data_IF_903291635488
#
_entry.id   IF_903291635488
#
_cell.length_a   1.000
_cell.length_b   1.000
_cell.length_c   1.000
_cell.angle_alpha   90.00
_cell.angle_beta   90.00
_cell.angle_gamma   90.00
#
_symmetry.space_group_name_H-M   'P 1'
#
loop_
_entity.id
_entity.type
_entity.pdbx_description
1 polymer ?
#
# COMPACT_ATOMS: atom_id res chain seq x y z
N UNK A 1 8.22 -14.27 14.26
CA UNK A 1 8.48 -13.38 13.95
C UNK A 1 9.30 -13.05 12.58
N UNK A 2 8.72 -13.25 11.19
CA UNK A 2 9.51 -13.08 9.90
C UNK A 2 9.46 -12.04 9.62
N UNK A 3 10.83 -10.74 9.22
CA UNK A 3 10.87 -9.58 8.95
C UNK A 3 10.83 -10.47 7.35
N UNK A 4 9.77 -9.87 6.83
CA UNK A 4 9.54 -9.99 5.25
C UNK A 4 9.96 -8.74 5.13
N UNK A 5 11.47 -8.88 3.65
CA UNK A 5 11.94 -7.65 3.13
C UNK A 5 11.12 -7.60 1.33
N UNK A 6 10.75 -6.58 1.63
CA UNK A 6 10.71 -6.03 0.37
C UNK A 6 11.41 -4.82 -0.72
N UNK A 7 11.52 -4.88 -1.86
CA UNK A 7 12.22 -4.21 -2.74
C UNK A 7 10.81 -3.09 -2.69
N UNK A 8 11.71 -1.63 -2.44
CA UNK A 8 10.67 -0.45 -2.49
C UNK A 8 10.25 -0.16 -3.65
N UNK A 9 10.88 -0.63 -4.96
CA UNK A 9 10.44 -0.27 -6.17
C UNK A 9 11.60 -1.45 -7.27
N UNK A 10 10.75 -2.13 -7.73
CA UNK A 10 11.58 -3.20 -8.64
C UNK A 10 11.73 -2.54 -9.97
N UNK A 11 11.05 -1.62 -10.63
CA UNK A 11 11.66 -0.97 -11.86
C UNK A 11 12.60 -0.13 -11.66
N UNK A 12 12.59 0.68 -10.27
CA UNK A 12 13.64 2.15 -10.01
C UNK A 12 15.15 0.69 -9.97
N UNK A 13 14.83 -0.59 -9.14
CA UNK A 13 16.02 -1.05 -8.87
C UNK A 13 16.80 -1.48 -10.48
N UNK A 14 15.68 -1.70 -11.11
CA UNK A 14 15.69 -2.27 -12.71
C UNK A 14 16.89 -1.09 -13.44
N UNK A 15 15.78 0.21 -13.44
CA UNK A 15 17.20 1.71 -13.93
C UNK A 15 18.33 1.43 -13.24
N UNK A 16 18.11 1.32 -11.68
CA UNK A 16 19.51 0.96 -11.50
C UNK A 16 20.53 0.15 -11.57
N UNK A 17 20.07 -0.81 -11.84
CA UNK A 17 21.01 -2.16 -11.67
C UNK A 17 21.62 -1.55 -13.50
N UNK A 18 20.52 -1.13 -14.45
CA UNK A 18 21.30 -1.12 -16.05
C UNK A 18 22.04 0.02 -15.97
N UNK A 19 21.49 0.91 -15.23
CA UNK A 19 22.86 2.03 -14.80
C UNK A 19 23.62 1.68 -14.16
N UNK A 20 24.68 1.41 -13.37
CA UNK A 20 25.32 0.78 -12.66
C UNK A 20 26.36 -0.46 -13.07
N UNK A 21 25.22 -1.15 -13.91
CA UNK A 21 26.49 -2.27 -14.13
C UNK A 21 26.37 -1.88 -15.84
N UNK A 22 25.80 -1.41 -16.41
CA UNK A 22 25.89 -0.31 -17.81
C UNK A 22 27.15 0.28 -17.78
N UNK A 23 26.97 1.34 -17.42
CA UNK A 23 28.11 2.57 -16.61
C UNK A 23 29.06 1.69 -16.28
N UNK A 24 29.27 0.92 -15.45
CA UNK A 24 30.64 0.09 -15.38
C UNK A 24 30.89 -0.36 -16.51
N UNK A 25 30.76 -1.23 -17.69
CA UNK A 25 31.02 -1.61 -18.68
C UNK A 25 31.45 -0.64 -19.58
N UNK A 26 30.84 0.86 -19.79
CA UNK A 26 31.11 1.66 -20.59
C UNK A 26 32.04 2.18 -20.33
N UNK A 27 31.96 2.52 -18.44
CA UNK A 27 33.24 3.23 -17.68
C UNK A 27 34.54 2.54 -18.02
N UNK A 28 34.69 0.89 -18.19
CA UNK A 28 35.81 0.24 -18.61
C UNK A 28 36.25 0.49 -20.13
N UNK A 29 35.57 0.10 -20.86
CA UNK A 29 35.83 0.14 -22.32
C UNK A 29 36.39 1.81 -22.34
N UNK A 30 35.70 2.86 -21.77
CA UNK A 30 36.51 4.14 -22.13
C UNK A 30 37.71 4.74 -21.22
N UNK A 31 37.77 3.82 -20.53
CA UNK A 31 38.94 3.46 -19.31
C UNK A 31 40.47 2.80 -20.53
N UNK A 32 39.81 1.75 -21.14
CA UNK A 32 40.69 0.85 -21.74
C UNK A 32 41.50 1.71 -23.17
N UNK A 33 40.39 2.70 -23.80
CA UNK A 33 40.78 3.65 -25.05
C UNK A 33 41.50 4.36 -24.53
N UNK A 34 41.33 5.09 -23.16
CA UNK A 34 42.18 5.97 -22.53
C UNK A 34 43.69 5.54 -22.22
N UNK A 35 43.60 4.74 -21.59
CA UNK A 35 45.29 3.74 -21.74
C UNK A 35 45.98 3.51 -22.53
N UNK A 36 45.50 3.53 -24.39
CA UNK A 36 45.89 3.77 -25.45
C UNK A 36 46.19 4.70 -25.76
N UNK A 37 45.41 5.82 -25.35
CA UNK A 37 46.16 7.08 -25.78
C UNK A 37 47.47 7.59 -24.62
N UNK A 38 47.51 7.39 -23.65
CA UNK A 38 48.39 7.88 -23.06
C UNK A 38 49.46 7.04 -22.71
N UNK A 39 49.82 5.62 -23.20
CA UNK A 39 50.62 4.77 -23.51
C UNK A 39 50.86 3.95 -22.42
N UNK A 40 50.22 4.10 -21.11
CA UNK A 40 49.98 3.51 -19.78
C UNK A 40 48.88 3.32 -19.02
N UNK A 41 48.36 2.36 -18.60
CA UNK A 41 47.37 1.99 -17.87
C UNK A 41 47.34 2.86 -16.60
N UNK A 42 46.64 3.96 -16.30
CA UNK A 42 47.04 4.21 -15.19
C UNK A 42 45.55 4.40 -13.92
N UNK A 43 45.70 3.73 -13.07
CA UNK A 43 44.26 3.32 -12.54
C UNK A 43 43.83 4.63 -11.76
N UNK A 44 43.99 5.58 -12.00
CA UNK A 44 43.22 6.90 -11.51
C UNK A 44 42.52 7.41 -12.77
N UNK A 45 42.97 7.30 -13.96
CA UNK A 45 42.10 7.42 -15.39
C UNK A 45 40.89 6.13 -15.20
N UNK A 46 41.00 5.16 -14.92
CA UNK A 46 40.15 4.15 -14.42
C UNK A 46 38.88 4.76 -14.05
N UNK A 47 39.66 5.30 -12.44
CA UNK A 47 38.17 5.82 -11.07
C UNK A 47 37.74 6.76 -11.75
N UNK A 48 38.55 7.95 -12.69
CA UNK A 48 38.01 8.79 -13.07
C UNK A 48 36.75 8.29 -14.27
N UNK A 49 36.97 7.71 -14.94
CA UNK A 49 36.12 7.11 -16.01
C UNK A 49 34.99 6.69 -15.69
N UNK A 50 35.22 5.83 -14.33
CA UNK A 50 34.29 5.11 -13.64
C UNK A 50 33.15 5.86 -13.20
N UNK A 51 33.79 7.12 -12.17
CA UNK A 51 32.82 7.99 -11.77
C UNK A 51 32.26 8.85 -12.39
N UNK A 52 33.02 9.21 -13.95
CA UNK A 52 32.26 10.36 -15.11
C UNK A 52 30.94 9.25 -15.01
N UNK A 53 31.36 8.33 -15.70
CA UNK A 53 30.11 7.77 -16.71
C UNK A 53 28.66 7.03 -15.96
N UNK A 54 29.64 6.43 -14.80
CA UNK A 54 28.44 5.84 -13.75
C UNK A 54 27.62 7.18 -13.24
N UNK A 55 27.92 8.26 -12.95
CA UNK A 55 27.53 9.06 -12.64
C UNK A 55 26.48 9.98 -13.18
N UNK A 56 26.78 9.58 -14.78
CA UNK A 56 26.05 10.01 -15.92
C UNK A 56 25.17 9.37 -16.12
N UNK A 57 25.46 8.27 -15.96
CA UNK A 57 24.31 7.05 -16.11
C UNK A 57 23.05 6.90 -15.10
N UNK A 58 23.82 7.13 -13.76
CA UNK A 58 22.86 7.66 -12.50
C UNK A 58 21.87 9.01 -12.81
N UNK A 59 22.19 9.65 -13.44
CA UNK A 59 21.89 10.99 -13.85
C UNK A 59 20.61 11.10 -14.68
N UNK A 60 20.74 10.00 -15.90
CA UNK A 60 19.69 9.60 -16.94
C UNK A 60 18.81 8.61 -16.18
N UNK A 61 18.59 7.68 -15.21
CA UNK A 61 17.79 6.85 -14.72
C UNK A 61 16.84 7.56 -13.87
N UNK A 62 17.08 8.87 -13.21
CA UNK A 62 16.28 9.44 -12.56
C UNK A 62 16.26 10.76 -13.40
N UNK A 63 14.82 11.07 -13.88
CA UNK A 63 14.77 12.20 -14.78
C UNK A 63 14.05 13.55 -13.75
N UNK A 64 14.76 13.89 -12.53
CA UNK A 64 14.64 14.75 -11.62
C UNK A 64 15.49 15.90 -11.63
N UNK A 65 14.94 16.92 -12.44
CA UNK A 65 16.50 17.78 -13.17
C UNK A 65 16.71 18.65 -11.57
N UNK A 66 15.93 19.14 -10.62
CA UNK A 66 16.47 20.13 -9.81
C UNK A 66 18.23 19.23 -9.15
N UNK A 67 18.08 18.13 -9.03
CA UNK A 67 19.22 17.08 -7.89
C UNK A 67 20.21 16.49 -9.22
N UNK A 68 19.87 16.25 -10.31
CA UNK A 68 20.76 16.03 -11.43
C UNK A 68 22.33 16.12 -11.77
N UNK A 69 22.70 17.74 -10.86
CA UNK A 69 23.49 18.11 -10.83
C UNK A 69 24.68 18.06 -9.99
N UNK A 70 23.75 18.00 -8.84
CA UNK A 70 24.74 17.85 -7.51
C UNK A 70 24.77 16.14 -7.40
N UNK A 71 24.30 15.30 -7.96
CA UNK A 71 24.50 13.90 -8.00
C UNK A 71 26.06 13.87 -9.07
N UNK A 72 26.30 14.17 -10.16
CA UNK A 72 27.03 14.65 -11.07
C UNK A 72 28.50 14.85 -10.02
N UNK A 73 28.37 16.05 -8.89
CA UNK A 73 29.55 16.43 -8.88
C UNK A 73 30.16 15.75 -7.49
N UNK A 74 28.74 14.81 -6.93
CA UNK A 74 29.47 14.16 -5.86
C UNK A 74 30.37 12.75 -6.91
N UNK A 75 29.32 12.03 -7.74
CA UNK A 75 30.20 10.83 -8.25
C UNK A 75 31.87 11.70 -8.91
N UNK A 76 31.61 12.90 -9.26
CA UNK A 76 33.06 13.22 -10.33
C UNK A 76 34.27 13.34 -9.07
N UNK A 77 33.55 14.17 -7.65
CA UNK A 77 34.50 14.25 -6.45
C UNK A 77 35.06 12.93 -6.01
N UNK A 78 33.99 12.09 -5.74
CA UNK A 78 34.32 10.54 -5.59
C UNK A 78 35.71 10.03 -6.12
N UNK A 79 35.55 10.16 -8.07
CA UNK A 79 36.23 10.05 -8.66
C UNK A 79 38.10 10.67 -8.60
N UNK A 80 38.04 11.96 -8.57
CA UNK A 80 39.04 12.58 -8.24
C UNK A 80 39.96 12.15 -7.03
N UNK A 81 39.04 11.97 -6.16
CA UNK A 81 39.55 11.68 -4.76
C UNK A 81 40.59 9.98 -4.81
N UNK A 82 39.76 9.01 -5.54
CA UNK A 82 40.07 8.09 -5.69
C UNK A 82 41.46 8.09 -6.41
N UNK A 83 40.99 9.23 -7.27
CA UNK A 83 42.77 9.29 -8.64
C UNK A 83 44.07 10.07 -7.51
N UNK A 84 43.43 10.62 -6.61
CA UNK A 84 44.80 11.35 -5.59
C UNK A 84 44.70 10.19 -4.69
N UNK A 85 44.89 9.24 -3.95
CA UNK A 85 44.50 8.31 -3.12
C UNK A 85 45.48 7.45 -3.34
N UNK A 86 45.14 6.50 -5.14
CA UNK A 86 45.76 5.30 -5.79
C UNK A 86 47.42 5.82 -5.78
N UNK A 87 47.88 6.91 -5.91
CA UNK A 87 49.29 7.18 -5.77
C UNK A 87 50.35 6.77 -5.01
N UNK A 88 49.40 7.10 -3.45
CA UNK A 88 50.09 7.34 -2.27
C UNK A 88 50.90 5.75 -2.01
N UNK A 89 51.03 4.81 -2.53
CA UNK A 89 51.64 3.70 -2.54
C UNK A 89 51.46 2.90 -1.52
N UNK A 90 50.76 3.11 -0.50
CA UNK A 90 50.64 2.16 0.66
C UNK A 90 49.56 0.52 0.16
N UNK A 91 49.81 -0.42 1.23
CA UNK A 91 49.09 -1.52 0.57
C UNK A 91 47.56 -1.37 0.57
N UNK A 92 46.85 -0.69 1.11
CA UNK A 92 45.47 -0.21 1.11
C UNK A 92 44.91 0.82 0.62
N UNK A 93 45.73 1.33 -0.42
CA UNK A 93 45.66 2.68 -1.07
C UNK A 93 44.42 2.12 -1.74
N UNK A 94 44.69 1.17 -2.50
CA UNK A 94 43.42 0.70 -3.94
C UNK A 94 42.03 0.68 -3.46
N UNK A 95 42.18 0.18 -2.02
CA UNK A 95 40.83 -0.46 -1.29
C UNK A 95 40.65 1.08 -0.95
N UNK A 96 41.02 1.85 -0.03
CA UNK A 96 40.54 2.92 0.66
C UNK A 96 40.53 4.32 -0.16
N UNK A 97 40.97 4.39 -1.23
CA UNK A 97 40.36 4.88 -2.64
C UNK A 97 38.65 4.00 -3.34
N UNK A 98 39.16 2.91 -3.46
CA UNK A 98 37.69 2.70 -3.47
C UNK A 98 36.26 3.19 -2.69
N UNK A 99 36.78 2.94 -1.02
CA UNK A 99 35.90 2.83 -0.15
C UNK A 99 35.26 4.39 -0.40
N UNK A 100 36.00 5.30 -0.65
CA UNK A 100 35.54 6.87 -0.90
C UNK A 100 35.26 7.02 -2.09
N UNK A 101 35.39 6.61 -2.85
CA UNK A 101 34.78 6.58 -4.62
C UNK A 101 33.20 5.98 -3.97
N UNK A 102 33.19 4.71 -3.12
CA UNK A 102 31.83 3.88 -3.40
C UNK A 102 31.02 4.71 -2.46
N UNK A 103 31.94 5.50 -1.05
CA UNK A 103 31.04 6.45 -0.30
C UNK A 103 30.19 7.42 -1.44
N UNK A 104 31.42 8.23 -2.60
CA UNK A 104 30.56 9.48 -2.94
C UNK A 104 29.35 9.31 -4.01
N UNK A 105 29.82 8.03 -4.49
CA UNK A 105 28.69 7.15 -5.71
C UNK A 105 27.28 6.99 -4.75
N UNK A 106 27.32 6.40 -3.36
CA UNK A 106 26.46 6.10 -2.76
C UNK A 106 25.49 7.38 -2.04
N UNK A 107 26.83 8.59 -1.79
CA UNK A 107 25.87 9.86 -1.78
C UNK A 107 25.58 9.96 -2.39
N UNK A 108 26.04 10.19 -3.53
CA UNK A 108 24.98 10.59 -5.27
C UNK A 108 23.59 9.41 -5.17
N UNK A 109 23.57 8.43 -5.06
CA UNK A 109 22.61 7.64 -4.87
C UNK A 109 20.81 7.82 -3.86
N UNK A 110 21.89 8.58 -2.54
CA UNK A 110 21.02 8.35 -1.70
C UNK A 110 20.57 10.40 -1.05
N UNK A 111 21.05 11.04 -2.05
CA UNK A 111 20.88 12.29 -1.82
C UNK A 111 19.66 12.66 -1.29
N UNK A 112 19.32 12.39 -2.68
CA UNK A 112 17.45 12.89 -2.78
C UNK A 112 16.56 12.07 -1.59
N UNK A 113 16.96 10.90 -1.36
CA UNK A 113 15.96 10.21 -1.27
C UNK A 113 15.28 10.61 0.57
N UNK A 114 14.16 10.66 0.15
CA UNK A 114 13.21 11.33 1.75
C UNK A 114 13.48 10.09 2.35
N UNK A 115 14.30 9.76 3.12
CA UNK A 115 15.26 8.92 4.45
C UNK A 115 15.39 9.86 5.84
N UNK A 116 15.46 8.95 6.61
CA UNK A 116 15.96 9.47 8.21
C UNK A 116 17.56 9.55 7.59
N UNK A 117 18.31 10.54 8.19
CA UNK A 117 19.71 10.89 8.25
C UNK A 117 20.65 9.47 8.49
N UNK A 118 20.20 8.71 9.24
CA UNK A 118 21.03 6.92 9.48
C UNK A 118 20.18 6.14 8.44
N UNK A 119 19.77 6.19 7.75
CA UNK A 119 19.76 5.24 6.53
C UNK A 119 20.18 5.84 5.34
N UNK A 120 21.05 7.22 5.12
CA UNK A 120 21.43 8.20 4.35
C UNK A 120 22.41 7.62 4.24
N UNK A 121 23.17 7.48 6.07
CA UNK A 121 24.19 6.72 6.13
C UNK A 121 24.54 5.52 5.74
N UNK A 122 23.68 4.86 6.31
CA UNK A 122 23.67 3.04 6.02
C UNK A 122 23.88 2.78 4.14
N UNK A 123 23.20 3.79 3.53
CA UNK A 123 23.56 3.43 1.91
C UNK A 123 24.49 3.69 1.72
N UNK A 124 25.01 5.06 1.93
CA UNK A 124 26.65 5.81 1.95
C UNK A 124 27.23 4.73 2.21
N UNK A 125 27.63 3.80 3.51
CA UNK A 125 28.06 2.73 4.31
C UNK A 125 27.90 1.38 3.47
N UNK A 126 27.54 1.36 2.76
CA UNK A 126 27.25 -0.01 1.54
C UNK A 126 27.82 -0.05 0.52
N UNK A 127 27.34 1.12 -0.12
CA UNK A 127 28.36 1.86 -1.21
C UNK A 127 30.43 1.78 -0.94
N UNK A 128 30.28 2.47 0.02
CA UNK A 128 32.04 2.47 0.86
C UNK A 128 32.55 1.26 0.88
N UNK A 129 31.57 -0.12 1.47
CA UNK A 129 32.08 -1.51 1.09
C UNK A 129 32.10 -2.23 -0.52
N UNK A 130 31.25 -1.81 -0.67
CA UNK A 130 30.99 -2.46 -2.03
C UNK A 130 31.89 -2.75 -3.46
N UNK A 131 32.16 -1.01 -3.61
CA UNK A 131 33.31 -0.81 -4.51
C UNK A 131 34.61 -1.65 -3.77
N UNK A 132 34.87 -1.71 -2.78
CA UNK A 132 36.55 -1.87 -2.20
C UNK A 132 36.37 -3.66 -2.44
N UNK A 133 35.05 -4.14 -2.52
CA UNK A 133 34.46 -5.50 -2.47
C UNK A 133 35.02 -5.79 -3.88
N UNK A 134 34.20 -5.31 -5.01
CA UNK A 134 34.36 -4.80 -6.32
C UNK A 134 35.78 -5.13 -7.05
N UNK A 135 36.59 -4.01 -6.20
CA UNK A 135 38.20 -3.97 -6.77
C UNK A 135 38.93 -4.94 -6.30
N UNK A 136 38.67 -5.63 -5.01
CA UNK A 136 39.78 -6.80 -5.18
C UNK A 136 39.06 -8.19 -5.86
N UNK A 137 37.77 -8.10 -5.64
CA UNK A 137 37.24 -9.23 -6.92
C UNK A 137 37.65 -9.13 -8.13
N UNK A 138 37.68 -7.95 -8.75
CA UNK A 138 38.15 -8.05 -10.15
C UNK A 138 39.46 -8.12 -10.55
N UNK A 139 40.61 -7.69 -9.20
CA UNK A 139 41.90 -8.29 -9.49
C UNK A 139 41.87 -9.55 -9.27
N UNK A 140 41.52 -10.24 -8.44
CA UNK A 140 41.35 -11.75 -8.02
C UNK A 140 40.88 -12.57 -9.37
N UNK A 141 39.60 -11.77 -9.99
CA UNK A 141 39.37 -13.09 -11.45
C UNK A 141 39.75 -12.74 -12.46
N UNK A 142 40.46 -11.26 -12.85
CA UNK A 142 41.11 -10.79 -13.59
C UNK A 142 42.72 -10.68 -13.76
N UNK A 143 43.48 -11.18 -13.34
CA UNK A 143 44.62 -10.88 -13.10
C UNK A 143 45.34 -10.86 -14.21
N UNK A 144 46.49 -9.37 -14.38
CA UNK A 144 47.54 -9.09 -15.27
C UNK A 144 47.46 -10.55 -16.23
N UNK A 145 47.82 -11.62 -15.68
CA UNK A 145 48.64 -13.00 -16.41
C UNK A 145 48.07 -13.62 -17.13
N UNK A 146 46.34 -13.74 -16.48
CA UNK A 146 45.26 -14.83 -17.06
C UNK A 146 44.75 -14.36 -18.22
N UNK A 147 44.43 -13.67 -18.85
CA UNK A 147 43.87 -12.91 -20.48
C UNK A 147 45.29 -12.51 -21.06
N UNK A 148 46.50 -12.86 -21.23
CA UNK A 148 47.51 -12.98 -21.94
C UNK A 148 46.67 -13.68 -23.37
N UNK A 149 46.09 -13.99 -23.38
CA UNK A 149 45.78 -15.30 -24.89
C UNK A 149 44.67 -15.41 -25.59
N UNK A 150 43.59 -14.56 -25.22
CA UNK A 150 42.20 -13.99 -25.69
C UNK A 150 41.48 -12.74 -25.42
N UNK A 151 41.87 -11.76 -26.73
CA UNK A 151 41.05 -10.41 -26.70
C UNK A 151 41.93 -8.88 -26.12
N UNK A 152 41.50 -8.28 -26.55
CA UNK A 152 42.02 -7.03 -26.89
C UNK A 152 41.39 -6.32 -25.42
N UNK A 153 42.71 -5.18 -24.77
CA UNK A 153 42.79 -4.77 -23.94
C UNK A 153 41.05 -4.21 -23.33
N UNK A 154 40.55 -3.99 -24.26
CA UNK A 154 39.04 -3.22 -23.87
C UNK A 154 37.97 -4.57 -23.52
N UNK A 155 38.20 -5.45 -23.49
CA UNK A 155 37.69 -6.77 -23.35
C UNK A 155 37.76 -6.97 -21.70
N UNK A 156 38.78 -7.12 -21.21
CA UNK A 156 39.06 -6.91 -19.94
C UNK A 156 38.72 -6.10 -18.84
N UNK A 157 39.36 -4.33 -19.26
CA UNK A 157 38.70 -3.45 -18.60
C UNK A 157 37.01 -3.04 -18.45
N UNK A 158 36.28 -3.57 -19.68
CA UNK A 158 34.94 -3.91 -19.61
C UNK A 158 34.68 -4.83 -18.52
N UNK A 159 35.27 -5.37 -18.68
CA UNK A 159 34.73 -7.06 -17.42
C UNK A 159 35.17 -6.32 -15.77
N UNK A 160 36.29 -5.52 -16.05
CA UNK A 160 36.66 -4.72 -14.76
C UNK A 160 35.69 -3.95 -13.80
N UNK A 161 35.35 -3.11 -15.01
CA UNK A 161 34.13 -2.24 -14.91
C UNK A 161 32.45 -2.74 -14.53
N UNK A 162 32.35 -3.73 -15.32
CA UNK A 162 31.05 -4.56 -15.38
C UNK A 162 31.01 -4.82 -13.85
N UNK A 163 32.32 -5.65 -13.40
CA UNK A 163 32.46 -6.05 -11.91
C UNK A 163 32.19 -5.37 -11.02
N UNK A 164 32.83 -3.97 -10.99
CA UNK A 164 32.39 -3.24 -10.03
C UNK A 164 31.12 -2.84 -10.06
N UNK A 165 30.19 -2.38 -10.96
CA UNK A 165 28.91 -2.24 -11.44
C UNK A 165 28.16 -3.15 -10.83
N UNK A 166 28.15 -3.96 -10.47
CA UNK A 166 27.71 -5.46 -10.24
C UNK A 166 27.72 -5.38 -8.36
N UNK A 167 28.71 -5.43 -8.32
CA UNK A 167 29.22 -5.14 -6.34
C UNK A 167 27.72 -3.84 -5.90
N UNK A 168 28.23 -2.50 -6.94
CA UNK A 168 27.43 -1.14 -6.68
C UNK A 168 26.37 -1.49 -6.98
N UNK A 169 25.49 -2.13 -7.86
CA UNK A 169 24.09 -2.97 -7.85
C UNK A 169 23.25 -3.15 -6.36
N UNK A 170 24.40 -4.74 -6.09
CA UNK A 170 24.29 -5.23 -5.14
C UNK A 170 23.79 -3.94 -3.91
N UNK A 171 25.21 -3.48 -3.45
CA UNK A 171 24.75 -2.11 -2.54
C UNK A 171 23.16 -1.15 -2.44
N UNK A 172 23.18 -1.04 -3.74
CA UNK A 172 21.61 -0.08 -4.14
C UNK A 172 20.22 -1.16 -3.66
N UNK A 173 20.74 -2.18 -4.56
CA UNK A 173 19.60 -2.81 -4.13
C UNK A 173 19.10 -3.37 -2.45
N UNK A 174 20.24 -3.59 -1.61
CA UNK A 174 20.31 -4.17 -0.17
C UNK A 174 19.77 -2.43 0.38
N UNK A 175 20.49 -1.26 0.31
CA UNK A 175 20.10 0.15 0.70
C UNK A 175 18.37 0.69 0.29
N UNK A 176 18.25 -0.38 -0.49
CA UNK A 176 16.35 -0.12 -1.01
C UNK A 176 15.56 -1.37 -0.30
N UNK A 177 15.99 -2.43 0.15
CA UNK A 177 15.71 -2.72 1.09
C UNK A 177 14.83 -2.57 2.30
N UNK A 178 13.55 -2.56 2.66
CA UNK A 178 12.42 -1.97 3.53
C UNK A 178 12.08 -3.26 4.67
N UNK A 179 12.21 -3.05 5.34
CA UNK A 179 11.47 -4.13 6.78
C UNK A 179 9.96 -3.39 6.48
N UNK A 180 9.04 -3.94 5.99
CA UNK A 180 7.75 -3.81 6.06
C UNK A 180 7.33 -3.52 6.81
N UNK A 181 7.21 -2.51 8.00
CA UNK A 181 6.95 -2.61 8.97
C UNK A 181 5.66 -1.29 9.05
N UNK A 182 5.05 -1.75 7.98
CA UNK A 182 3.94 -0.83 8.41
C UNK A 182 2.77 -1.35 9.50
N UNK A 183 2.25 -0.86 10.50
CA UNK A 183 1.85 -1.36 11.90
C UNK A 183 0.23 -1.79 11.37
N UNK A 184 -0.18 -1.23 10.48
CA UNK A 184 -1.91 -1.85 9.90
C UNK A 184 -1.58 -3.08 9.11
N UNK A 185 -0.90 -3.72 9.02
CA UNK A 185 -0.46 -4.51 7.41
C UNK A 185 0.27 -5.39 9.09
N UNK A 186 0.49 -5.49 9.73
CA UNK A 186 0.68 -6.21 10.69
C UNK A 186 -0.31 -6.58 11.81
N UNK A 187 -1.67 -5.29 11.77
CA UNK A 187 -2.75 -5.12 12.54
C UNK A 187 -3.99 -6.30 11.75
N UNK A 188 -3.74 -5.90 10.28
CA UNK A 188 -4.44 -6.59 9.55
C UNK A 188 -4.02 -8.24 9.40
N UNK A 189 -2.96 -8.42 8.99
CA UNK A 189 -2.88 -10.18 9.42
C UNK A 189 -2.56 -10.84 10.60
N UNK A 190 -2.98 -10.04 11.68
CA UNK A 190 -3.25 -10.53 13.18
C UNK A 190 -4.84 -10.64 13.05
N UNK A 191 -5.68 -9.65 12.61
CA UNK A 191 -7.08 -9.75 12.29
C UNK A 191 -7.53 -10.78 11.40
N UNK A 192 -6.66 -10.92 10.52
CA UNK A 192 -7.23 -12.50 9.80
C UNK A 192 -7.61 -13.75 10.17
N UNK A 193 -5.78 -13.89 11.20
CA UNK A 193 -5.68 -15.17 12.06
C UNK A 193 -6.46 -15.39 12.70
N UNK A 194 -7.65 -14.23 13.48
CA UNK A 194 -8.13 -14.46 14.59
C UNK A 194 -9.68 -14.36 13.73
N UNK A 195 -10.35 -14.13 12.47
CA UNK A 195 -11.32 -14.03 12.67
C UNK A 195 -11.58 -15.19 11.22
N UNK A 196 -12.87 -15.69 11.38
CA UNK A 196 -14.04 -16.26 10.53
C UNK A 196 -13.97 -15.99 9.18
N UNK A 197 -14.43 -17.04 8.71
CA UNK A 197 -15.39 -16.49 7.20
C UNK A 197 -16.92 -15.63 7.73
N UNK A 198 -17.52 -14.78 7.34
CA UNK A 198 -16.92 -13.82 6.03
C UNK A 198 -16.10 -12.66 6.35
N UNK A 199 -16.07 -12.48 7.46
CA UNK A 199 -14.94 -11.45 8.31
C UNK A 199 -13.56 -11.51 7.49
N UNK A 200 -13.23 -13.13 7.36
CA UNK A 200 -11.71 -12.84 7.26
C UNK A 200 -11.11 -12.67 5.83
N UNK A 201 -12.35 -12.80 4.76
CA UNK A 201 -12.84 -12.34 3.06
C UNK A 201 -12.03 -11.21 2.93
N UNK A 202 -13.00 -10.13 3.28
CA UNK A 202 -13.15 -8.67 3.61
C UNK A 202 -11.49 -8.14 3.89
N UNK A 203 -10.96 -8.70 5.28
CA UNK A 203 -10.11 -8.70 6.17
C UNK A 203 -8.56 -8.48 5.35
N UNK A 204 -8.61 -9.73 4.10
CA UNK A 204 -7.82 -10.20 3.00
C UNK A 204 -7.64 -9.22 1.75
N UNK A 205 -8.73 -8.98 1.67
CA UNK A 205 -8.94 -8.03 0.29
C UNK A 205 -8.51 -6.45 0.81
N UNK A 206 -8.58 -6.18 2.18
CA UNK A 206 -8.32 -5.05 2.38
C UNK A 206 -6.94 -4.79 2.32
N UNK A 207 -6.43 -6.27 3.04
CA UNK A 207 -5.06 -6.08 3.34
C UNK A 207 -3.89 -6.13 2.17
N UNK A 208 -4.51 -6.58 0.79
CA UNK A 208 -4.28 -6.96 -0.37
C UNK A 208 -4.28 -5.47 -0.86
N UNK A 209 -5.60 -4.47 -1.07
CA UNK A 209 -6.27 -2.97 -1.26
C UNK A 209 -4.84 -1.96 -0.71
N UNK A 210 -4.44 -2.27 0.51
CA UNK A 210 -3.97 -1.29 1.31
C UNK A 210 -2.38 -1.46 1.16
N UNK A 211 -1.56 -2.71 0.47
CA UNK A 211 -0.42 -2.80 -0.38
C UNK A 211 -0.44 -2.16 -1.33
N UNK A 212 -1.57 -2.14 -2.24
CA UNK A 212 -1.96 -1.71 -3.91
C UNK A 212 -1.86 0.28 -3.63
N UNK A 213 -2.65 0.62 -2.57
CA UNK A 213 -2.63 1.84 -2.29
C UNK A 213 -1.33 2.35 -1.78
N UNK A 214 -0.46 1.55 -0.53
CA UNK A 214 0.77 2.33 -0.64
C UNK A 214 1.62 2.51 -1.74
N UNK A 215 1.73 1.03 -2.40
CA UNK A 215 2.20 1.40 -3.74
C UNK A 215 1.98 2.41 -5.07
N UNK A 216 0.58 2.64 -4.75
CA UNK A 216 0.54 3.93 -5.90
C UNK A 216 0.36 5.10 -4.98
N UNK A 217 0.42 4.94 -4.15
CA UNK A 217 0.32 6.85 -3.39
C UNK A 217 1.77 7.15 -3.62
N UNK A 218 3.03 6.00 -3.34
CA UNK A 218 4.29 6.14 -3.10
C UNK A 218 4.76 6.40 -5.00
N UNK A 219 4.10 6.45 -6.23
CA UNK A 219 4.29 7.43 -7.29
C UNK A 219 3.40 8.38 -7.42
N UNK A 220 2.91 8.69 -6.81
CA UNK A 220 2.31 10.44 -7.02
C UNK A 220 3.18 10.95 -6.38
N UNK A 221 3.50 12.24 -7.57
CA UNK A 221 4.34 13.58 -7.22
C UNK A 221 4.06 14.34 -6.28
N UNK A 222 2.65 14.49 -5.84
CA UNK A 222 2.56 15.68 -4.81
C UNK A 222 2.52 14.83 -3.32
N UNK A 223 3.26 15.64 -2.04
CA UNK A 223 3.76 15.04 -1.31
C UNK A 223 2.50 14.80 -0.06
N UNK A 224 1.35 16.02 -0.70
CA UNK A 224 0.06 16.29 -0.08
C UNK A 224 -1.10 15.29 -0.33
N UNK A 225 -1.25 14.77 -1.75
CA UNK A 225 -1.70 13.80 -2.13
C UNK A 225 -1.31 12.21 -1.44
N UNK A 226 0.11 11.62 -1.15
CA UNK A 226 0.41 10.95 -0.58
C UNK A 226 0.15 10.54 0.50
N UNK A 227 0.26 11.81 1.22
CA UNK A 227 -0.17 11.74 2.78
C UNK A 227 -1.67 11.38 3.28
N UNK A 228 -2.49 12.69 2.05
CA UNK A 228 -3.75 11.98 2.42
C UNK A 228 -4.68 10.59 2.67
N UNK A 229 -3.73 10.19 0.64
CA UNK A 229 -4.56 8.84 0.52
C UNK A 229 -3.37 7.49 1.77
N UNK A 230 -2.53 8.04 2.34
CA UNK A 230 -2.16 7.19 3.47
C UNK A 230 -2.97 7.00 4.82
N UNK A 231 -3.84 8.44 4.94
CA UNK A 231 -4.62 8.61 6.15
C UNK A 231 -5.86 7.80 5.92
N UNK A 232 -6.56 8.60 4.60
CA UNK A 232 -7.89 7.80 4.49
C UNK A 232 -7.66 6.25 4.57
N UNK A 233 -6.36 5.61 3.99
CA UNK A 233 -6.34 4.43 3.97
C UNK A 233 -6.17 3.74 5.84
N UNK A 234 -5.37 4.40 6.70
CA UNK A 234 -5.45 4.28 7.94
C UNK A 234 -6.26 4.44 8.56
N UNK A 235 -7.26 5.31 8.06
CA UNK A 235 -8.70 5.45 9.03
C UNK A 235 -9.45 4.08 8.48
N UNK A 236 -9.76 4.03 7.19
CA UNK A 236 -10.54 2.85 7.08
C UNK A 236 -9.99 1.69 7.44
N UNK A 237 -9.23 1.28 7.08
CA UNK A 237 -8.76 -0.21 8.13
C UNK A 237 -8.79 0.05 9.51
N UNK A 238 -8.76 1.10 10.05
CA UNK A 238 -9.09 1.13 11.72
C UNK A 238 -10.36 1.13 11.78
N UNK A 239 -11.38 1.48 10.89
CA UNK A 239 -12.61 1.24 11.19
C UNK A 239 -13.01 0.17 10.90
N UNK A 240 -12.14 -0.80 9.88
CA UNK A 240 -12.55 -1.91 9.32
C UNK A 240 -12.25 -3.09 10.46
N UNK A 241 -11.27 -3.04 11.26
CA UNK A 241 -10.63 -3.85 12.38
C UNK A 241 -11.78 -3.56 13.42
N UNK A 242 -11.97 -2.24 13.84
CA UNK A 242 -13.51 -2.24 14.97
C UNK A 242 -14.70 -2.59 14.37
N UNK A 243 -14.88 -3.02 13.42
CA UNK A 243 -16.26 -3.68 12.88
C UNK A 243 -15.90 -4.75 12.84
N UNK A 244 -14.81 -5.67 12.18
CA UNK A 244 -14.76 -6.64 12.84
C UNK A 244 -14.34 -7.73 14.09
N UNK A 245 -14.20 -6.62 14.96
CA UNK A 245 -14.24 -6.95 16.58
C UNK A 245 -15.19 -6.92 17.19
N UNK A 246 -15.70 -5.68 16.50
CA UNK A 246 -17.61 -5.93 16.91
C UNK A 246 -18.52 -7.02 16.18
N UNK A 247 -18.15 -7.56 15.10
CA UNK A 247 -18.99 -8.71 14.92
C UNK A 247 -18.60 -10.01 15.36
N UNK A 248 -17.19 -10.20 15.71
CA UNK A 248 -17.35 -11.32 16.74
C UNK A 248 -18.15 -11.52 17.95
N UNK A 249 -17.90 -10.23 18.86
CA UNK A 249 -18.81 -9.87 19.81
C UNK A 249 -20.26 -10.28 19.51
N UNK A 250 -20.98 -9.55 18.58
CA UNK A 250 -22.37 -10.22 18.27
C UNK A 250 -22.69 -11.78 17.89
N UNK A 251 -21.43 -12.23 17.41
CA UNK A 251 -21.83 -13.36 16.78
C UNK A 251 -21.48 -14.56 17.57
N UNK A 252 -20.64 -14.13 18.83
CA UNK A 252 -20.88 -14.34 20.26
C UNK A 252 -22.00 -14.08 20.78
N UNK A 253 -22.63 -13.30 21.00
CA UNK A 253 -23.84 -13.47 21.83
C UNK A 253 -25.28 -14.05 21.52
N UNK A 254 -24.82 -13.98 19.68
CA UNK A 254 -26.16 -14.55 19.00
C UNK A 254 -26.27 -16.11 18.88
N UNK A 255 -25.04 -16.67 19.06
CA UNK A 255 -24.86 -18.26 19.61
C UNK A 255 -25.33 -18.46 20.64
N UNK A 256 -24.51 -17.25 21.53
CA UNK A 256 -25.11 -17.85 23.26
C UNK A 256 -26.98 -17.30 23.73
N UNK A 257 -27.23 -17.27 22.35
CA UNK A 257 -29.10 -17.10 22.65
C UNK A 257 -30.19 -18.25 21.90
N UNK A 258 -29.05 -18.89 21.09
CA UNK A 258 -30.13 -20.10 20.61
C UNK A 258 -31.59 -20.10 20.20
N UNK A 259 -31.85 -19.70 19.01
CA UNK A 259 -33.25 -19.13 18.49
C UNK A 259 -34.27 -20.80 18.28
N UNK A 260 -33.63 -21.80 18.07
CA UNK A 260 -34.26 -22.87 18.49
C UNK A 260 -34.75 -23.08 19.80
N UNK A 261 -33.93 -23.06 20.80
CA UNK A 261 -34.59 -23.29 22.10
C UNK A 261 -35.37 -22.19 22.78
N UNK A 262 -35.27 -21.13 21.87
CA UNK A 262 -36.24 -20.09 22.75
C UNK A 262 -37.57 -19.81 21.51
N UNK A 263 -37.49 -20.72 20.85
CA UNK A 263 -38.69 -21.12 19.75
C UNK A 263 -39.31 -22.25 20.30
N UNK A 264 -38.84 -23.50 20.53
CA UNK A 264 -39.21 -24.60 21.33
C UNK A 264 -39.81 -23.97 22.85
N UNK A 265 -39.12 -23.47 23.55
CA UNK A 265 -39.12 -23.04 24.78
C UNK A 265 -41.02 -22.27 25.12
N UNK A 266 -40.93 -21.19 23.92
CA UNK A 266 -41.72 -20.36 23.65
C UNK A 266 -43.39 -21.59 23.40
N UNK A 267 -43.59 -22.02 22.40
CA UNK A 267 -44.58 -23.14 22.03
C UNK A 267 -44.57 -24.52 23.27
N UNK A 268 -43.52 -24.96 23.73
CA UNK A 268 -43.73 -25.10 24.99
C UNK A 268 -44.70 -24.61 26.11
N UNK A 269 -44.28 -23.47 26.77
CA UNK A 269 -44.97 -22.29 27.23
C UNK A 269 -46.17 -22.32 27.49
N UNK A 270 -46.81 -21.71 25.84
CA UNK A 270 -48.01 -21.99 25.28
C UNK A 270 -48.74 -22.39 25.71
N UNK A 271 -48.22 -24.33 25.32
CA UNK A 271 -48.88 -25.35 25.35
C UNK A 271 -49.67 -25.13 27.06
N UNK A 272 -48.30 -25.32 27.78
CA UNK A 272 -48.78 -25.47 29.31
C UNK A 272 -49.58 -24.26 30.16
N UNK A 273 -49.32 -23.15 29.27
CA UNK A 273 -50.42 -21.94 29.91
C UNK A 273 -52.20 -22.77 29.59
N UNK A 274 -52.30 -23.33 27.95
CA UNK A 274 -53.73 -23.52 27.32
C UNK A 274 -53.90 -24.93 28.55
N UNK A 275 -53.61 -25.50 28.68
CA UNK A 275 -53.65 -26.81 29.98
C UNK A 275 -54.13 -26.57 31.57
N UNK A 276 -53.76 -25.26 31.60
CA UNK A 276 -53.33 -25.12 33.00
C UNK A 276 -55.30 -24.27 33.46
N UNK A 277 -55.57 -24.55 34.29
CA UNK A 277 -56.46 -24.64 35.25
C UNK A 277 -56.55 -23.34 36.09
N UNK A 278 -55.15 -23.04 37.08
CA UNK A 278 -55.18 -22.56 37.90
C UNK A 278 -54.94 -21.05 37.37
N UNK A 279 -55.49 -20.23 37.74
CA UNK A 279 -54.91 -18.70 37.72
C UNK A 279 -53.44 -18.27 38.05
N UNK A 280 -53.00 -18.72 39.13
CA UNK A 280 -52.01 -18.10 39.74
C UNK A 280 -50.29 -18.89 38.59
N UNK A 281 -50.73 -20.10 38.36
CA UNK A 281 -49.79 -20.39 37.86
C UNK A 281 -50.03 -19.73 36.19
N UNK A 282 -51.43 -19.83 35.79
CA UNK A 282 -51.41 -19.05 34.28
C UNK A 282 -50.69 -17.86 34.36
N UNK A 283 -50.79 -17.21 35.42
CA UNK A 283 -49.75 -15.50 35.36
C UNK A 283 -48.59 -15.80 35.47
N UNK A 284 -48.03 -17.08 36.46
CA UNK A 284 -46.60 -17.01 36.25
C UNK A 284 -45.83 -17.43 34.64
N UNK A 285 -46.45 -18.57 34.25
CA UNK A 285 -46.19 -19.43 32.61
C UNK A 285 -46.50 -18.11 31.79
N UNK A 286 -47.32 -17.04 31.83
CA UNK A 286 -47.59 -16.11 30.73
C UNK A 286 -46.12 -14.82 31.23
N UNK A 287 -46.05 -14.41 32.25
CA UNK A 287 -44.65 -14.01 32.55
C UNK A 287 -43.19 -14.57 32.06
N UNK A 288 -43.21 -16.01 31.96
CA UNK A 288 -41.83 -16.93 31.48
C UNK A 288 -42.34 -16.38 30.47
N UNK A 289 -43.27 -16.94 29.32
CA UNK A 289 -43.60 -16.56 27.82
C UNK A 289 -43.15 -15.09 27.58
N UNK A 290 -43.76 -14.17 28.05
CA UNK A 290 -43.27 -12.72 27.57
C UNK A 290 -41.87 -12.24 27.77
N UNK A 291 -40.99 -12.97 28.93
CA UNK A 291 -39.30 -12.68 29.12
C UNK A 291 -38.97 -13.44 27.71
N UNK A 292 -39.31 -14.97 27.40
CA UNK A 292 -38.89 -15.65 26.43
C UNK A 292 -39.05 -15.13 25.10
N UNK A 293 -40.25 -14.07 24.62
CA UNK A 293 -40.66 -13.23 23.52
C UNK A 293 -39.74 -12.04 23.63
N UNK A 294 -39.47 -11.56 24.75
CA UNK A 294 -38.50 -10.39 24.62
C UNK A 294 -37.35 -10.92 24.52
N UNK A 295 -36.43 -12.12 24.81
CA UNK A 295 -35.59 -12.41 24.23
C UNK A 295 -35.12 -12.81 23.18
N UNK A 296 -36.49 -13.17 22.26
CA UNK A 296 -36.21 -13.29 21.02
C UNK A 296 -36.64 -11.86 20.14
N UNK A 297 -36.92 -10.95 20.35
CA UNK A 297 -36.99 -9.99 19.79
C UNK A 297 -35.29 -9.11 20.21
N UNK A 298 -34.74 -9.34 21.28
CA UNK A 298 -33.46 -8.98 21.17
C UNK A 298 -32.60 -9.58 20.71
N UNK A 299 -32.94 -11.16 20.15
CA UNK A 299 -32.24 -11.92 19.16
C UNK A 299 -32.25 -11.07 17.91
N UNK A 300 -33.78 -11.06 17.23
CA UNK A 300 -33.58 -10.31 16.16
C UNK A 300 -33.03 -8.97 15.64
N UNK A 301 -33.21 -8.26 16.77
CA UNK A 301 -32.07 -6.89 16.67
C UNK A 301 -30.51 -7.58 16.74
N UNK A 302 -30.13 -8.02 17.32
CA UNK A 302 -28.79 -8.72 17.13
C UNK A 302 -28.10 -9.00 15.94
N UNK A 303 -29.21 -9.99 15.08
CA UNK A 303 -29.34 -10.65 13.94
C UNK A 303 -28.94 -9.58 12.90
N UNK A 304 -30.28 -8.27 13.10
CA UNK A 304 -30.16 -7.09 12.05
C UNK A 304 -28.77 -6.64 12.19
N UNK A 305 -28.66 -6.20 14.19
CA UNK A 305 -27.27 -5.57 13.18
C UNK A 305 -26.05 -6.14 12.99
N UNK A 306 -25.77 -7.63 12.85
CA UNK A 306 -24.88 -7.89 12.19
C UNK A 306 -24.34 -8.13 10.62
N UNK A 307 -25.77 -8.06 10.02
CA UNK A 307 -26.21 -7.73 8.78
C UNK A 307 -25.59 -6.27 8.48
N UNK A 308 -26.44 -5.56 9.10
CA UNK A 308 -25.44 -4.13 8.97
C UNK A 308 -24.10 -3.54 9.12
N UNK A 309 -23.46 -4.61 9.70
CA UNK A 309 -22.43 -4.14 10.21
C UNK A 309 -21.25 -4.96 9.02
N UNK A 310 -21.71 -6.10 8.52
CA UNK A 310 -21.37 -6.65 7.30
C UNK A 310 -21.45 -5.62 5.99
N UNK A 311 -22.16 -5.36 5.79
CA UNK A 311 -23.11 -4.27 5.03
C UNK A 311 -21.36 -3.08 5.18
N UNK A 312 -21.17 -2.60 6.22
CA UNK A 312 -20.28 -1.37 6.63
C UNK A 312 -18.77 -2.33 6.72
N UNK A 313 -18.28 -3.50 7.00
CA UNK A 313 -17.36 -4.19 6.36
C UNK A 313 -16.85 -3.57 5.04
N UNK A 314 -17.87 -4.36 4.28
CA UNK A 314 -17.55 -3.73 2.91
C UNK A 314 -17.77 -2.85 2.17
N UNK A 315 -18.71 -1.74 3.24
CA UNK A 315 -18.50 -0.52 1.93
C UNK A 315 -16.99 0.10 2.92
N UNK A 316 -16.39 -0.33 3.82
CA UNK A 316 -14.84 -0.57 4.20
C UNK A 316 -14.24 -0.41 3.18
N UNK A 317 -13.84 -1.82 2.49
CA UNK A 317 -13.62 -2.35 1.35
C UNK A 317 -13.72 -1.34 -0.05
N UNK A 318 -15.34 -1.31 -0.11
CA UNK A 318 -15.18 -0.58 -1.56
C UNK A 318 -14.64 0.66 -0.99
N UNK A 319 -14.50 1.51 -0.31
CA UNK A 319 -13.57 2.85 0.11
C UNK A 319 -12.34 2.99 -0.36
N UNK A 320 -11.46 1.40 -0.19
CA UNK A 320 -10.34 1.20 -0.62
C UNK A 320 -10.25 1.02 -1.96
N UNK A 321 -10.71 0.23 -2.49
CA UNK A 321 -11.20 -0.11 -3.79
C UNK A 321 -11.21 1.07 -4.49
N UNK A 322 -12.04 2.16 -4.50
CA UNK A 322 -12.32 3.28 -4.96
C UNK A 322 -11.14 4.33 -4.69
N UNK A 323 -10.68 4.37 -3.11
CA UNK A 323 -9.26 5.18 -3.02
C UNK A 323 -7.95 4.33 -3.98
N UNK A 324 -7.80 3.25 -4.23
CA UNK A 324 -6.59 2.53 -5.03
C UNK A 324 -7.53 3.04 -6.43
N UNK A 325 -8.74 3.01 -6.80
CA UNK A 325 -8.82 3.28 -8.38
C UNK A 325 -8.71 4.61 -8.53
N UNK A 326 -8.74 5.53 -7.55
CA UNK A 326 -8.49 7.10 -7.97
C UNK A 326 -6.96 7.18 -8.00
N UNK A 327 -6.27 6.63 -7.19
CA UNK A 327 -4.79 6.98 -7.31
C UNK A 327 -4.00 6.17 -8.59
N UNK A 328 -4.64 5.51 -8.98
CA UNK A 328 -4.31 4.46 -10.38
C UNK A 328 -4.69 5.51 -11.38
N UNK A 329 -5.85 5.90 -11.72
CA UNK A 329 -6.34 6.75 -12.60
C UNK A 329 -5.76 8.13 -12.36
N UNK A 330 -5.42 8.74 -11.95
CA UNK A 330 -4.40 10.06 -11.91
C UNK A 330 -2.83 9.93 -11.60
N UNK A 331 -2.38 8.86 -11.83
CA UNK A 331 -0.79 8.22 -11.78
C UNK A 331 -0.88 8.12 -13.13
N UNK A 332 -2.09 7.84 -13.90
CA UNK A 332 -2.18 7.59 -15.42
C UNK A 332 -2.10 8.48 -16.57
N UNK A 333 -2.65 9.43 -16.29
CA UNK A 333 -2.74 10.57 -16.69
C UNK A 333 -2.24 11.39 -16.05
N UNK A 334 -1.83 12.92 -17.30
CA UNK A 334 -1.17 14.06 -16.58
C UNK A 334 -2.01 15.06 -15.99
N UNK A 335 -3.47 14.29 -15.13
CA UNK A 335 -4.53 15.39 -14.90
C UNK A 335 -3.52 16.27 -13.59
N UNK A 336 -4.48 16.91 -13.59
CA UNK A 336 -4.14 18.42 -12.49
C UNK A 336 -3.99 17.50 -11.24
N UNK A 337 -3.24 17.83 -10.24
CA UNK A 337 -3.40 17.57 -9.30
C UNK A 337 -4.06 18.04 -8.42
N UNK A 338 -5.06 19.10 -8.79
CA UNK A 338 -6.64 19.60 -8.15
C UNK A 338 -7.46 18.27 -8.11
N UNK A 339 -7.71 17.80 -8.75
CA UNK A 339 -8.98 16.76 -9.25
C UNK A 339 -8.57 15.54 -8.67
N UNK A 340 -7.52 15.39 -7.85
CA UNK A 340 -6.70 14.48 -7.17
C UNK A 340 -7.21 14.63 -6.03
N UNK A 341 -6.93 15.96 -5.65
CA UNK A 341 -7.08 16.07 -4.10
C UNK A 341 -8.65 16.57 -3.97
N UNK A 342 -9.30 17.08 -4.57
CA UNK A 342 -10.72 16.91 -4.71
C UNK A 342 -11.44 15.32 -4.49
N UNK A 343 -11.21 14.40 -5.56
CA UNK A 343 -11.31 13.33 -5.31
C UNK A 343 -11.31 12.47 -3.84
N UNK A 344 -9.94 12.88 -3.63
CA UNK A 344 -9.56 12.68 -2.50
C UNK A 344 -10.46 13.06 -0.94
N UNK A 345 -10.66 13.90 -1.11
CA UNK A 345 -11.82 14.72 -0.43
C UNK A 345 -12.74 14.75 -0.41
N UNK A 346 -13.39 14.09 -1.30
CA UNK A 346 -14.92 13.23 -0.89
C UNK A 346 -15.01 11.81 -0.53
N UNK A 347 -13.79 11.26 -0.98
CA UNK A 347 -13.25 9.97 -0.04
C UNK A 347 -13.38 10.10 1.50
N UNK A 348 -12.44 11.21 1.71
CA UNK A 348 -12.19 11.25 3.26
C UNK A 348 -13.65 11.75 3.93
N UNK A 349 -15.04 12.42 3.04
CA UNK A 349 -16.34 12.62 3.66
C UNK A 349 -16.90 11.11 3.81
N UNK A 350 -16.15 10.45 3.13
CA UNK A 350 -17.36 9.12 2.93
C UNK A 350 -16.50 8.08 3.83
N UNK A 351 -15.13 8.44 4.38
CA UNK A 351 -14.90 7.31 5.40
C UNK A 351 -15.22 8.12 6.72
N UNK A 352 -15.11 9.40 6.89
CA UNK A 352 -15.74 10.00 7.97
C UNK A 352 -17.03 9.85 8.28
N UNK A 353 -18.55 9.65 7.16
CA UNK A 353 -19.52 8.99 7.40
C UNK A 353 -19.11 8.00 7.86
N UNK A 354 -18.65 6.99 7.71
CA UNK A 354 -18.63 5.41 7.90
C UNK A 354 -18.36 5.25 9.50
N UNK A 355 -17.02 6.23 9.68
CA UNK A 355 -16.62 6.66 11.11
C UNK A 355 -17.91 6.94 12.43
N UNK A 356 -18.45 7.77 11.84
CA UNK A 356 -19.20 8.89 13.06
C UNK A 356 -20.60 7.59 13.00
N UNK A 357 -20.79 7.29 12.18
CA UNK A 357 -22.07 6.26 12.99
C UNK A 357 -22.00 5.03 13.51
N UNK A 358 -20.29 4.67 14.24
CA UNK A 358 -20.43 3.88 15.11
C UNK A 358 -21.31 3.50 16.50
N UNK A 359 -22.58 3.10 15.88
CA UNK A 359 -23.81 3.17 16.57
C UNK A 359 -23.75 1.93 17.47
N UNK A 360 -24.12 1.76 18.58
CA UNK A 360 -24.71 1.06 19.64
C UNK A 360 -25.77 0.20 19.12
N UNK A 361 -26.23 -0.84 19.22
CA UNK A 361 -26.74 -2.02 18.95
C UNK A 361 -28.70 -1.56 18.76
N UNK A 362 -28.58 -0.31 19.26
CA UNK A 362 -30.42 0.09 19.86
C UNK A 362 -30.23 1.01 18.35
N UNK A 363 -29.14 1.90 18.19
CA UNK A 363 -28.88 2.52 17.08
C UNK A 363 -28.95 1.75 15.53
N UNK A 364 -28.03 1.05 15.80
CA UNK A 364 -28.32 -0.10 14.40
C UNK A 364 -29.79 -0.63 14.83
N UNK A 365 -30.16 -0.59 15.02
CA UNK A 365 -32.00 -0.72 14.97
C UNK A 365 -32.82 0.60 14.87
N UNK A 366 -32.71 1.37 14.82
CA UNK A 366 -33.46 2.89 15.10
C UNK A 366 -33.17 3.37 13.60
N UNK A 367 -32.55 2.93 12.63
CA UNK A 367 -32.89 3.75 11.22
C UNK A 367 -33.81 2.88 10.52
N UNK A 368 -34.71 2.21 11.13
CA UNK A 368 -36.05 1.28 10.88
C UNK A 368 -37.06 2.61 10.43
N UNK A 369 -36.81 3.58 10.97
CA UNK A 369 -38.49 4.76 11.60
C UNK A 369 -37.94 5.50 10.43
N UNK A 370 -37.16 6.06 9.84
CA UNK A 370 -36.66 6.98 8.57
C UNK A 370 -36.40 6.18 7.29
N UNK A 371 -36.57 4.96 7.29
CA UNK A 371 -36.55 4.39 6.02
C UNK A 371 -37.74 3.93 6.14
N UNK A 372 -38.66 3.28 7.01
CA UNK A 372 -40.59 2.69 6.51
C UNK A 372 -40.78 4.22 6.41
N UNK A 373 -40.53 5.44 6.58
CA UNK A 373 -41.42 6.52 6.83
C UNK A 373 -41.42 7.10 4.85
N UNK A 374 -40.55 6.82 4.48
CA UNK A 374 -39.93 6.72 2.60
C UNK A 374 -40.46 5.63 2.36
N UNK A 375 -40.78 4.39 2.41
CA UNK A 375 -41.08 3.17 1.62
C UNK A 375 -42.36 3.15 2.23
N UNK A 376 -43.59 4.63 2.75
CA UNK A 376 -44.61 4.35 2.74
C UNK A 376 -45.10 4.60 1.59
N UNK A 377 -46.03 4.13 0.66
CA UNK A 377 -46.41 4.36 -1.08
C UNK A 377 -47.31 5.77 -0.67
N UNK A 378 -46.42 6.82 -1.35
CA UNK A 378 -47.46 8.19 -1.42
C UNK A 378 -48.52 8.13 -1.17
N UNK A 379 -49.46 8.79 -0.29
CA UNK A 379 -51.15 8.58 -0.86
C UNK A 379 -51.25 8.93 -2.13
N UNK A 380 -51.90 8.16 -2.79
CA UNK A 380 -52.06 8.31 -4.41
C UNK A 380 -53.20 9.35 -4.48
N UNK A 381 -52.98 10.16 -4.86
CA UNK A 381 -53.62 11.31 -5.42
C UNK A 381 -52.74 11.30 -6.81
N UNK A 382 -53.40 10.02 -7.60
CA UNK A 382 -53.53 11.21 -9.27
C UNK A 382 -54.33 9.74 -9.51
N UNK A 383 -55.88 8.99 -9.28
CA UNK A 383 -56.96 8.65 -9.45
C UNK A 383 -57.83 8.80 -9.24
N UNK A 384 -58.13 9.94 -8.67
CA UNK A 384 -59.57 10.72 -8.29
C UNK A 384 -60.10 11.55 -9.40
N UNK A 385 -58.78 12.32 -10.12
CA UNK A 385 -58.96 13.22 -11.18
C UNK A 385 -59.28 12.90 -12.21
N UNK A 386 -58.88 11.78 -12.59
CA UNK A 386 -59.16 10.78 -14.10
C UNK A 386 -60.72 10.72 -14.37
N UNK A 387 -61.27 10.40 -13.28
CA UNK A 387 -62.48 9.64 -12.80
C UNK A 387 -63.22 10.95 -13.31
N UNK A 388 -63.28 12.33 -12.39
CA UNK A 388 -64.50 13.32 -12.75
C UNK A 388 -64.14 14.21 -14.26
N UNK A 389 -63.22 13.67 -14.67
CA UNK A 389 -63.01 14.70 -16.26
C UNK A 389 -63.79 14.19 -17.19
N UNK A 390 -63.57 12.62 -17.41
CA UNK A 390 -64.17 11.28 -17.96
C UNK A 390 -65.65 11.39 -17.76
N UNK A 391 -66.52 11.58 -16.94
CA UNK A 391 -67.26 11.83 -15.97
C UNK A 391 -68.52 13.14 -16.57
N UNK A 392 -67.55 14.48 -16.97
CA UNK A 392 -67.83 15.68 -17.35
C UNK A 392 -67.47 15.71 -18.98
N UNK A 393 -66.51 15.18 -19.68
CA UNK A 393 -67.26 15.07 -21.19
C UNK A 393 -67.72 14.35 -21.63
N UNK A 394 -68.70 13.28 -21.19
CA UNK A 394 -69.52 11.89 -21.63
C UNK A 394 -71.21 13.09 -21.54
N UNK A 395 -70.88 13.84 -20.64
CA UNK A 395 -72.28 14.63 -20.35
C UNK A 395 -72.44 15.92 -21.31
N UNK A 396 -71.31 16.24 -22.06
CA UNK A 396 -71.45 17.04 -23.18
C UNK A 396 -71.42 16.82 -24.17
N UNK A 397 -71.48 15.96 -24.77
CA UNK A 397 -71.99 15.04 -25.97
C UNK A 397 -73.00 14.36 -25.91
N UNK A 398 -74.38 14.74 -25.10
CA UNK A 398 -75.59 14.27 -25.19
C UNK A 398 -76.23 15.13 -26.31
N UNK A 399 -76.63 15.28 -28.07
CA UNK A 399 -77.44 15.91 -28.71
C UNK A 399 -79.09 15.52 -28.26
N UNK A 400 -79.39 16.64 -27.82
CA UNK A 400 -81.13 16.69 -27.81
C UNK A 400 -81.44 16.34 -28.59
N UNK A 401 -83.19 15.51 -29.30
CA UNK A 401 -83.57 15.63 -29.69
C UNK A 401 -84.33 17.30 -30.56
#
# INVERSE_FOLDING_TARGET
MSTQMTLRNESIFDRHLVALVGGGLVAGVVSGVLGLVIGEQLPQMGALSFAAVVGLAINQADPREDSALVRLIFALIGGVLMGLILPLGFAGAPLVAAAVGGGFIGAAVTFDRQESTVRKWLGIALFALALPAGVFSSGVLFPESALQFLEPVFGRQALIGATWGVFMAVAAGLSDLRPENDAQLALLDRAIAEHQQPVRDYLESARELHQQVLRESERSQSADARRRAGEIARETIDSLLRFAQRSRELRAALQATGSERLTRRINRLNQRIAATTNPAIARELTQARDDAREQAQMRERLDLACVRLETRQQRCVTTLEKLHLTLVQHSSHAVSDLGLTESLAQLEQFADEVQFQNLSVDELCEDEQEYEAIAAPEPQVAQEEVEEEVKQQEAAQAPVK
#
